data_IF_455513009764
#
_entry.id   IF_455513009764
#
_cell.length_a   1.000
_cell.length_b   1.000
_cell.length_c   1.000
_cell.angle_alpha   90.00
_cell.angle_beta   90.00
_cell.angle_gamma   90.00
#
_symmetry.space_group_name_H-M   'P 1'
#
loop_
_entity.id
_entity.type
_entity.pdbx_description
1 polymer ?
#
# COMPACT_ATOMS: atom_id res chain seq x y z
N UNK A 1 -30.93 -0.01 -32.04
CA UNK A 1 -31.99 -1.24 -31.56
C UNK A 1 -31.18 -2.66 -31.27
N UNK A 2 -31.38 -3.11 -29.54
CA UNK A 2 -30.85 -4.73 -29.23
C UNK A 2 -32.38 -5.04 -28.72
N UNK A 3 -32.75 -6.11 -30.39
CA UNK A 3 -33.27 -6.84 -30.35
C UNK A 3 -32.34 -8.04 -30.63
N UNK A 4 -31.99 -9.17 -29.95
CA UNK A 4 -31.12 -10.05 -30.64
C UNK A 4 -32.62 -11.27 -30.23
N UNK A 5 -32.66 -12.52 -31.34
CA UNK A 5 -32.90 -13.21 -31.06
C UNK A 5 -32.64 -14.23 -30.53
N UNK A 6 -33.37 -14.82 -29.47
CA UNK A 6 -33.13 -16.09 -28.63
C UNK A 6 -32.96 -17.20 -29.44
N UNK A 7 -31.79 -18.16 -29.36
CA UNK A 7 -32.27 -19.19 -29.83
C UNK A 7 -32.00 -20.40 -28.66
N UNK A 8 -32.81 -21.16 -28.51
CA UNK A 8 -32.61 -22.46 -27.73
C UNK A 8 -31.94 -23.59 -28.06
N UNK A 9 -31.64 -24.08 -27.50
CA UNK A 9 -30.60 -25.34 -27.41
C UNK A 9 -31.10 -26.33 -26.72
N UNK A 10 -31.54 -27.63 -26.96
CA UNK A 10 -31.76 -28.48 -25.80
C UNK A 10 -30.05 -29.56 -25.95
N UNK A 11 -29.74 -29.24 -24.78
CA UNK A 11 -28.40 -30.17 -24.41
C UNK A 11 -28.50 -31.91 -24.41
N UNK A 12 -29.78 -32.60 -23.82
CA UNK A 12 -30.17 -33.97 -24.25
C UNK A 12 -30.36 -34.44 -25.19
N UNK A 13 -31.17 -33.43 -26.24
CA UNK A 13 -31.42 -33.99 -27.86
C UNK A 13 -30.43 -33.39 -28.69
N UNK A 14 -29.70 -32.34 -28.40
CA UNK A 14 -29.11 -31.54 -29.17
C UNK A 14 -30.03 -31.16 -30.18
N UNK A 15 -31.42 -31.09 -30.74
CA UNK A 15 -32.26 -30.16 -31.38
C UNK A 15 -32.00 -28.78 -31.03
N UNK A 16 -32.56 -27.93 -31.64
CA UNK A 16 -32.26 -26.42 -31.21
C UNK A 16 -33.09 -25.18 -32.34
N UNK A 17 -33.90 -24.09 -31.68
CA UNK A 17 -34.81 -23.64 -32.44
C UNK A 17 -35.05 -22.12 -32.29
N UNK A 18 -36.13 -21.65 -32.37
CA UNK A 18 -36.15 -19.76 -32.26
C UNK A 18 -37.41 -20.17 -31.32
N UNK A 19 -38.34 -20.46 -31.47
CA UNK A 19 -39.68 -20.95 -30.52
C UNK A 19 -38.95 -21.02 -29.27
N UNK A 20 -39.63 -20.76 -28.24
CA UNK A 20 -39.77 -20.80 -26.78
C UNK A 20 -40.50 -22.62 -26.50
N UNK A 21 -39.35 -23.40 -26.16
CA UNK A 21 -40.16 -24.42 -25.45
C UNK A 21 -41.20 -24.46 -24.51
N UNK A 22 -42.42 -25.57 -24.74
CA UNK A 22 -43.13 -25.39 -23.51
C UNK A 22 -42.00 -25.97 -22.20
N UNK A 23 -42.61 -25.27 -20.82
CA UNK A 23 -41.63 -25.45 -19.23
C UNK A 23 -40.24 -25.27 -19.70
N UNK A 24 -40.28 -23.88 -20.55
CA UNK A 24 -38.22 -23.84 -20.57
C UNK A 24 -38.36 -23.48 -19.32
N UNK A 25 -37.27 -23.71 -18.65
CA UNK A 25 -36.72 -23.42 -17.37
C UNK A 25 -34.83 -23.12 -17.90
N UNK A 26 -34.68 -21.47 -17.52
CA UNK A 26 -33.36 -21.34 -17.80
C UNK A 26 -32.38 -21.97 -16.80
N UNK A 27 -31.33 -22.63 -17.52
CA UNK A 27 -30.39 -23.62 -17.15
C UNK A 27 -29.77 -22.63 -16.11
N UNK A 28 -29.10 -22.71 -14.96
CA UNK A 28 -28.67 -21.97 -13.86
C UNK A 28 -27.76 -22.64 -13.50
N UNK A 29 -27.11 -23.70 -13.91
CA UNK A 29 -26.17 -24.54 -13.44
C UNK A 29 -24.85 -24.49 -14.32
N UNK A 30 -24.80 -23.53 -15.31
CA UNK A 30 -24.03 -23.16 -16.48
C UNK A 30 -23.36 -21.48 -15.99
N UNK A 31 -22.36 -21.83 -16.14
CA UNK A 31 -21.84 -20.10 -16.33
C UNK A 31 -22.56 -19.55 -17.44
N UNK A 32 -22.76 -18.32 -17.64
CA UNK A 32 -22.62 -17.31 -18.81
C UNK A 32 -21.83 -16.99 -19.20
N UNK A 33 -21.31 -16.39 -20.22
CA UNK A 33 -20.24 -15.98 -20.92
C UNK A 33 -19.96 -14.91 -20.13
N UNK A 34 -20.42 -13.92 -19.33
CA UNK A 34 -20.45 -12.70 -18.67
C UNK A 34 -19.76 -13.19 -17.34
N UNK A 35 -20.21 -14.23 -16.54
CA UNK A 35 -19.46 -14.76 -15.46
C UNK A 35 -18.18 -15.25 -15.46
N UNK A 36 -18.12 -15.81 -16.74
CA UNK A 36 -17.08 -16.71 -16.89
C UNK A 36 -15.80 -15.62 -17.16
N UNK A 37 -15.94 -14.45 -17.92
CA UNK A 37 -15.21 -12.98 -18.36
C UNK A 37 -15.20 -12.24 -16.75
N UNK A 38 -16.25 -12.39 -16.10
CA UNK A 38 -16.18 -11.71 -14.96
C UNK A 38 -14.84 -12.46 -14.25
N UNK A 39 -14.97 -13.68 -14.07
CA UNK A 39 -14.18 -14.40 -13.09
C UNK A 39 -12.66 -14.54 -13.53
N UNK A 40 -12.49 -14.76 -14.71
CA UNK A 40 -10.90 -14.67 -15.79
C UNK A 40 -10.97 -13.09 -15.46
N UNK A 41 -11.38 -12.07 -15.72
CA UNK A 41 -10.61 -10.86 -15.38
C UNK A 41 -10.22 -10.72 -14.10
N UNK A 42 -11.18 -11.21 -12.97
CA UNK A 42 -10.68 -11.03 -11.30
C UNK A 42 -9.54 -11.52 -11.41
N UNK A 43 -9.38 -12.46 -11.50
CA UNK A 43 -8.11 -13.23 -11.43
C UNK A 43 -6.99 -12.73 -12.05
N UNK A 44 -6.84 -12.33 -13.19
CA UNK A 44 -5.69 -11.92 -14.08
C UNK A 44 -5.50 -10.32 -13.13
N UNK A 45 -6.61 -9.69 -12.87
CA UNK A 45 -6.42 -8.49 -12.48
C UNK A 45 -5.34 -8.79 -10.59
N UNK A 46 -6.11 -9.38 -10.18
CA UNK A 46 -5.29 -9.82 -9.28
C UNK A 46 -3.58 -10.02 -9.15
N UNK A 47 -3.56 -10.92 -10.19
CA UNK A 47 -1.98 -11.31 -10.55
C UNK A 47 -1.24 -10.63 -10.71
N UNK A 48 -1.70 -9.42 -11.92
CA UNK A 48 -1.43 -8.19 -12.13
C UNK A 48 -0.64 -7.94 -11.33
N UNK A 49 -1.56 -7.29 -10.13
CA UNK A 49 -1.28 -6.41 -9.10
C UNK A 49 -0.50 -7.13 -8.12
N UNK A 50 -0.33 -8.33 -8.11
CA UNK A 50 0.77 -9.29 -7.52
C UNK A 50 2.22 -8.69 -8.20
N UNK A 51 2.09 -9.08 -9.40
CA UNK A 51 3.52 -8.87 -10.11
C UNK A 51 3.88 -7.25 -9.95
N UNK A 52 3.10 -6.47 -10.25
CA UNK A 52 3.24 -5.04 -9.91
C UNK A 52 4.10 -4.37 -8.73
N UNK A 53 3.22 -5.31 -7.54
CA UNK A 53 3.81 -4.92 -6.43
C UNK A 53 5.03 -5.70 -6.49
N UNK A 54 5.42 -7.21 -7.11
CA UNK A 54 6.63 -7.38 -6.43
C UNK A 54 7.85 -6.94 -7.64
N UNK A 55 7.55 -6.35 -8.65
CA UNK A 55 8.47 -5.62 -9.65
C UNK A 55 8.88 -4.45 -8.93
N UNK A 56 7.71 -3.84 -7.80
CA UNK A 56 8.11 -2.21 -7.41
C UNK A 56 8.63 -2.54 -5.70
N UNK A 57 8.74 -4.17 -5.01
CA UNK A 57 9.24 -3.96 -3.87
C UNK A 57 10.90 -3.46 -3.39
N UNK A 58 11.34 -3.53 -4.55
CA UNK A 58 13.28 -3.21 -4.17
C UNK A 58 12.95 -1.48 -4.33
N UNK A 59 12.23 -0.87 -5.26
CA UNK A 59 12.31 0.24 -5.13
C UNK A 59 11.80 1.16 -4.20
N UNK A 60 10.16 0.38 -3.67
CA UNK A 60 9.61 0.85 -2.11
C UNK A 60 10.43 1.21 -0.82
N UNK A 61 10.78 -0.83 -0.83
CA UNK A 61 11.87 -0.74 0.36
C UNK A 61 12.98 0.73 0.17
N UNK A 62 13.74 0.53 -1.08
CA UNK A 62 15.06 2.05 -1.07
C UNK A 62 14.69 2.94 -0.60
N UNK A 63 12.61 3.52 -1.18
CA UNK A 63 12.30 4.77 -0.94
C UNK A 63 12.37 4.96 0.83
N UNK A 64 11.77 3.80 0.99
CA UNK A 64 11.63 3.88 2.44
C UNK A 64 12.69 4.19 3.68
N UNK A 65 13.68 3.58 3.10
CA UNK A 65 14.73 3.62 3.87
C UNK A 65 15.36 4.75 4.18
N UNK A 66 15.57 5.48 2.48
CA UNK A 66 16.34 6.61 2.40
C UNK A 66 15.23 7.98 3.31
N UNK A 67 13.94 7.82 3.63
CA UNK A 67 13.10 8.22 4.24
C UNK A 67 12.95 8.56 5.80
N UNK A 68 13.38 7.02 6.06
CA UNK A 68 13.56 6.74 7.63
C UNK A 68 14.93 7.39 7.77
N UNK A 69 16.13 7.51 7.20
CA UNK A 69 17.32 7.76 6.98
C UNK A 69 17.45 9.41 7.32
N UNK A 70 16.10 10.04 6.85
CA UNK A 70 16.51 11.35 6.26
C UNK A 70 15.71 12.20 7.39
N UNK A 71 14.71 11.16 8.53
CA UNK A 71 14.04 11.76 9.45
C UNK A 71 15.08 11.70 10.79
N UNK A 72 16.00 10.88 10.69
CA UNK A 72 16.99 10.62 11.87
C UNK A 72 17.77 11.33 12.00
N UNK A 73 18.26 11.89 10.55
CA UNK A 73 19.74 12.93 10.06
C UNK A 73 18.91 14.43 10.72
N UNK A 74 17.43 14.65 10.05
CA UNK A 74 17.08 15.79 10.94
C UNK A 74 16.81 15.89 12.20
N UNK A 75 16.61 14.89 13.04
CA UNK A 75 15.83 14.99 14.35
C UNK A 75 17.66 15.08 14.93
N UNK A 76 18.60 14.60 14.59
CA UNK A 76 19.85 14.53 15.06
C UNK A 76 20.50 15.85 15.16
N UNK A 77 20.56 16.29 13.95
CA UNK A 77 20.99 17.82 13.34
C UNK A 77 20.15 18.77 14.43
N UNK A 78 18.51 18.47 14.70
CA UNK A 78 17.90 19.66 15.28
C UNK A 78 18.23 19.66 17.16
N UNK A 79 18.33 18.49 17.65
CA UNK A 79 18.97 18.16 18.76
C UNK A 79 20.81 18.62 18.71
N UNK A 80 21.36 18.10 18.00
CA UNK A 80 22.71 19.09 18.20
C UNK A 80 22.85 20.13 17.75
N UNK A 81 22.34 21.14 17.40
CA UNK A 81 21.46 22.48 17.18
C UNK A 81 21.41 23.27 18.31
N UNK A 82 20.38 22.37 18.84
CA UNK A 82 19.59 23.13 20.61
C UNK A 82 20.90 22.64 21.11
N UNK A 83 21.81 21.31 21.39
CA UNK A 83 23.18 21.39 21.80
C UNK A 83 23.70 22.65 22.45
N UNK A 84 24.20 22.82 21.15
CA UNK A 84 25.11 24.01 20.49
C UNK A 84 24.60 25.21 21.15
N UNK A 85 23.60 25.50 20.77
CA UNK A 85 23.52 26.86 21.52
C UNK A 85 22.92 27.42 23.25
N UNK A 86 23.33 25.91 23.43
CA UNK A 86 23.28 25.99 24.87
C UNK A 86 24.76 25.92 25.35
N UNK A 87 25.35 25.73 24.82
CA UNK A 87 27.14 25.79 25.13
C UNK A 87 27.59 26.63 26.06
N UNK A 88 27.39 28.53 25.63
CA UNK A 88 27.51 29.26 26.13
C UNK A 88 27.26 29.35 27.73
N UNK A 89 25.76 29.02 28.07
CA UNK A 89 25.25 29.27 29.29
C UNK A 89 25.78 28.16 30.08
N UNK A 90 25.69 26.68 29.48
CA UNK A 90 26.68 25.86 30.84
C UNK A 90 28.04 25.90 31.00
N UNK A 91 28.67 26.89 30.00
CA UNK A 91 29.82 27.18 30.21
C UNK A 91 29.75 28.79 31.33
N UNK A 92 29.08 29.51 31.49
CA UNK A 92 29.08 30.78 32.32
C UNK A 92 28.35 29.67 33.53
N UNK A 93 27.28 29.14 33.75
CA UNK A 93 27.26 28.43 34.89
C UNK A 93 28.39 27.25 35.66
N UNK A 94 29.13 26.76 34.39
CA UNK A 94 30.38 26.27 35.31
C UNK A 94 31.54 26.98 35.58
N UNK A 95 32.10 27.91 34.86
CA UNK A 95 33.03 29.00 35.45
C UNK A 95 32.58 29.83 36.89
N UNK A 96 31.42 29.86 36.63
CA UNK A 96 30.55 30.39 38.40
C UNK A 96 30.44 29.19 39.75
N UNK A 97 30.44 28.42 39.15
CA UNK A 97 31.02 27.41 40.11
C UNK A 97 31.97 27.06 40.50
N UNK A 98 32.76 27.06 39.75
CA UNK A 98 34.36 26.83 39.89
C UNK A 98 35.21 27.77 40.58
N UNK A 99 34.28 29.25 40.05
CA UNK A 99 35.12 30.08 40.89
C UNK A 99 34.74 30.20 42.49
N UNK A 100 33.71 30.14 42.71
CA UNK A 100 32.71 29.74 43.88
C UNK A 100 33.70 28.46 45.10
N UNK A 101 33.72 27.90 44.38
CA UNK A 101 33.78 26.42 44.79
C UNK A 101 35.79 27.34 45.44
N UNK A 102 36.68 27.83 44.44
CA UNK A 102 37.30 28.37 44.53
C UNK A 102 37.96 29.46 45.86
N UNK A 103 37.06 30.13 45.94
CA UNK A 103 36.73 31.20 47.11
C UNK A 103 36.42 30.44 48.04
N UNK A 104 35.53 29.60 48.52
CA UNK A 104 35.44 28.70 49.90
C UNK A 104 36.72 28.27 50.35
N UNK A 105 37.21 27.26 49.04
CA UNK A 105 38.52 26.61 49.18
C UNK A 105 39.94 27.72 50.36
N UNK A 106 39.69 29.08 49.74
CA UNK A 106 40.55 29.64 50.21
C UNK A 106 41.82 29.81 49.30
N UNK A 107 41.67 29.39 47.95
CA UNK A 107 42.84 29.91 46.93
C UNK A 107 42.71 30.91 46.36
#
# INVERSE_FOLDING_TARGET
VKGGYYYYHNLETQEGGWDEPPNFVQNSMQLSREEIQSSISGVTAAYNREQLWLANEGLITRLQARCRGYLVRQEFRSRMNFLKKQIPAITCIQVFQNLSHRQQAGI
#
